data_IF_618867919316
#
_entry.id   IF_618867919316
#
_cell.length_a   1.000
_cell.length_b   1.000
_cell.length_c   1.000
_cell.angle_alpha   90.00
_cell.angle_beta   90.00
_cell.angle_gamma   90.00
#
_symmetry.space_group_name_H-M   'P 1'
#
loop_
_entity.id
_entity.type
_entity.pdbx_description
1 polymer ?
#
# COMPACT_ATOMS: atom_id res chain seq x y z
N UNK A 1 2.19 25.30 -12.69
CA UNK A 1 3.19 24.04 -12.98
C UNK A 1 2.85 23.03 -13.40
N UNK A 2 3.18 22.43 -14.27
CA UNK A 2 2.24 21.14 -14.61
C UNK A 2 3.09 20.08 -12.73
N UNK A 3 2.50 19.04 -12.80
CA UNK A 3 2.92 18.02 -11.21
C UNK A 3 2.46 16.69 -11.63
N UNK A 4 2.77 15.61 -11.20
CA UNK A 4 2.73 14.32 -11.45
C UNK A 4 2.55 13.59 -10.05
N UNK A 5 2.23 12.37 -10.00
CA UNK A 5 1.78 11.32 -9.50
C UNK A 5 2.56 10.00 -10.00
N UNK A 6 3.23 9.11 -8.96
CA UNK A 6 3.20 7.82 -9.66
C UNK A 6 2.94 6.77 -8.86
N UNK A 7 2.49 5.60 -9.47
CA UNK A 7 2.05 4.44 -8.43
C UNK A 7 2.42 3.31 -8.54
N UNK A 8 2.43 2.48 -7.84
CA UNK A 8 3.33 0.66 -7.93
C UNK A 8 1.97 -0.48 -7.14
N UNK A 9 2.03 -1.66 -7.65
CA UNK A 9 1.42 -2.63 -7.01
C UNK A 9 2.59 -3.45 -6.98
N UNK A 10 2.92 -4.09 -5.88
CA UNK A 10 4.31 -5.37 -6.47
C UNK A 10 3.58 -6.70 -5.35
N UNK A 11 3.77 -7.79 -5.89
CA UNK A 11 4.16 -9.00 -5.01
C UNK A 11 4.82 -9.86 -5.18
N UNK A 12 5.24 -10.56 -3.93
CA UNK A 12 6.17 -11.61 -4.24
C UNK A 12 4.71 -13.31 -3.73
N UNK A 13 5.64 -14.25 -3.52
CA UNK A 13 5.36 -15.36 -2.38
C UNK A 13 3.99 -16.19 -3.16
N UNK A 14 3.87 -15.78 -4.95
CA UNK A 14 3.10 -16.77 -5.49
C UNK A 14 3.19 -17.86 -5.36
N UNK A 15 2.22 -19.04 -5.13
CA UNK A 15 2.22 -20.34 -4.75
C UNK A 15 2.45 -20.65 -2.93
N UNK A 16 2.94 -19.63 -2.25
CA UNK A 16 3.40 -19.75 -0.93
C UNK A 16 2.20 -20.15 -0.18
N UNK A 17 0.47 -19.85 -0.17
CA UNK A 17 -0.49 -20.78 0.38
C UNK A 17 -0.67 -21.98 0.45
N UNK A 18 -0.35 -22.28 -1.24
CA UNK A 18 -0.37 -23.88 -1.60
C UNK A 18 0.18 -24.68 -1.12
N UNK A 19 2.01 -24.40 -0.79
CA UNK A 19 3.05 -24.88 -0.33
C UNK A 19 3.12 -24.74 1.62
N UNK A 20 2.16 -23.71 2.21
CA UNK A 20 1.90 -23.64 3.37
C UNK A 20 1.62 -24.78 3.72
N UNK A 21 0.01 -25.02 2.99
CA UNK A 21 -1.10 -26.16 3.10
C UNK A 21 0.10 -27.48 3.61
N UNK A 22 0.85 -27.97 2.58
CA UNK A 22 1.88 -28.64 2.39
C UNK A 22 2.79 -28.78 3.64
N UNK A 23 3.16 -27.69 4.27
CA UNK A 23 3.99 -27.96 5.89
C UNK A 23 3.32 -28.12 7.12
N UNK A 24 1.61 -27.38 7.02
CA UNK A 24 1.02 -27.64 7.86
C UNK A 24 0.40 -29.04 7.88
N UNK A 25 0.42 -29.65 6.97
CA UNK A 25 -0.54 -30.68 7.24
C UNK A 25 0.86 -31.96 7.18
N UNK A 26 2.03 -31.41 6.79
CA UNK A 26 3.34 -32.53 7.51
C UNK A 26 3.69 -31.96 9.04
N UNK A 27 2.87 -31.41 9.66
CA UNK A 27 3.64 -30.67 10.76
C UNK A 27 4.73 -29.59 11.08
N UNK A 28 5.28 -29.39 9.85
CA UNK A 28 6.50 -28.96 9.41
C UNK A 28 6.27 -27.31 9.74
N UNK A 29 5.70 -26.67 10.86
CA UNK A 29 4.97 -25.26 11.21
C UNK A 29 6.48 -24.09 11.33
N UNK A 30 7.60 -24.54 11.69
CA UNK A 30 8.52 -23.48 11.09
C UNK A 30 8.97 -23.23 9.50
N UNK A 31 8.51 -24.47 9.00
CA UNK A 31 9.07 -24.10 7.29
C UNK A 31 7.85 -23.18 6.67
N UNK A 32 6.59 -23.78 7.47
CA UNK A 32 5.11 -22.80 6.67
C UNK A 32 5.78 -21.27 7.40
N UNK A 33 6.32 -21.06 8.44
CA UNK A 33 6.36 -19.57 9.17
C UNK A 33 7.57 -19.06 8.27
N UNK A 34 8.70 -19.61 8.48
CA UNK A 34 9.82 -19.46 7.43
C UNK A 34 9.48 -18.90 5.73
N UNK A 35 8.68 -19.82 5.47
CA UNK A 35 8.16 -19.37 3.77
C UNK A 35 7.58 -17.92 3.78
N UNK A 36 6.36 -18.02 5.21
CA UNK A 36 5.81 -16.55 4.46
C UNK A 36 6.58 -14.76 4.88
N UNK A 37 7.31 -15.41 5.90
CA UNK A 37 8.50 -14.66 6.18
C UNK A 37 9.29 -13.95 5.34
N UNK A 38 9.56 -15.47 4.59
CA UNK A 38 10.40 -14.52 3.47
C UNK A 38 9.81 -13.47 2.52
N UNK A 39 8.54 -14.42 1.74
CA UNK A 39 7.63 -13.58 1.11
C UNK A 39 7.79 -12.48 1.44
N UNK A 40 7.30 -12.45 2.41
CA UNK A 40 7.02 -10.80 3.15
C UNK A 40 8.26 -9.70 2.71
N UNK A 41 9.49 -10.27 3.26
CA UNK A 41 10.29 -9.54 3.24
C UNK A 41 11.06 -9.37 1.87
N UNK A 42 10.43 -10.27 0.81
CA UNK A 42 10.98 -10.15 -0.68
C UNK A 42 9.89 -9.37 -1.31
N UNK A 43 8.47 -8.99 -0.89
CA UNK A 43 7.99 -7.66 -1.46
C UNK A 43 7.96 -6.50 -0.73
N UNK A 44 8.23 -6.56 0.57
CA UNK A 44 9.02 -5.09 1.01
C UNK A 44 10.21 -4.72 -0.06
N UNK A 45 11.41 -5.38 -0.03
CA UNK A 45 12.47 -5.35 -0.79
C UNK A 45 12.17 -5.23 -2.37
N UNK A 46 11.29 -5.86 -2.72
CA UNK A 46 10.80 -5.22 -4.09
C UNK A 46 10.12 -3.91 -4.44
N UNK A 47 9.43 -3.53 -3.04
CA UNK A 47 8.96 -2.39 -3.19
C UNK A 47 9.53 -1.41 -3.05
N UNK A 48 11.14 -1.40 -2.29
CA UNK A 48 11.96 -0.35 -1.68
C UNK A 48 12.73 -0.35 -3.28
N UNK A 49 13.08 -1.56 -4.38
CA UNK A 49 13.34 -1.34 -5.39
C UNK A 49 12.73 -0.80 -6.22
N UNK A 50 11.35 -0.71 -6.45
CA UNK A 50 10.56 0.00 -7.45
C UNK A 50 10.60 1.50 -7.06
N UNK A 51 10.51 1.92 -5.64
CA UNK A 51 10.83 3.37 -5.03
C UNK A 51 11.86 3.65 -5.63
N UNK A 52 13.16 2.85 -5.51
CA UNK A 52 14.75 3.93 -5.90
C UNK A 52 14.37 4.17 -7.28
N UNK A 53 13.69 2.56 -8.41
CA UNK A 53 13.65 2.72 -9.64
C UNK A 53 13.49 4.15 -9.96
N UNK A 54 11.58 4.35 -9.23
CA UNK A 54 10.92 5.69 -9.99
C UNK A 54 11.81 7.26 -9.50
N UNK A 55 12.43 6.74 -8.10
CA UNK A 55 13.40 8.12 -7.91
C UNK A 55 14.69 8.39 -9.25
N UNK A 56 15.48 7.36 -9.37
CA UNK A 56 16.34 7.69 -10.34
C UNK A 56 16.67 6.83 -12.12
N UNK A 57 15.41 6.54 -12.05
CA UNK A 57 15.52 5.85 -13.43
C UNK A 57 14.56 7.21 -14.27
N UNK A 58 15.65 7.41 -15.87
CA UNK A 58 14.64 8.67 -16.25
C UNK A 58 13.45 7.83 -17.34
N UNK A 59 13.55 6.52 -17.28
CA UNK A 59 12.28 5.15 -17.58
C UNK A 59 10.93 5.67 -17.23
N UNK A 60 11.05 5.51 -15.69
CA UNK A 60 9.95 6.26 -14.96
C UNK A 60 9.49 7.22 -14.55
N UNK A 61 10.22 7.95 -13.54
CA UNK A 61 9.97 9.38 -13.21
C UNK A 61 11.75 10.46 -13.11
N UNK A 62 12.70 9.49 -12.23
CA UNK A 62 13.61 10.15 -12.43
C UNK A 62 14.21 11.52 -12.13
N UNK A 63 13.50 12.01 -11.19
CA UNK A 63 13.59 13.04 -10.30
C UNK A 63 15.24 13.42 -9.02
N UNK A 64 15.28 12.31 -9.15
CA UNK A 64 17.00 12.04 -8.41
C UNK A 64 17.63 10.98 -8.95
N UNK A 65 18.70 11.23 -10.18
CA UNK A 65 18.83 10.15 -10.97
C UNK A 65 20.47 10.29 -10.06
N UNK A 66 21.09 10.77 -9.69
CA UNK A 66 22.86 10.81 -9.34
C UNK A 66 22.54 10.24 -7.34
N UNK A 67 21.00 9.71 -7.31
CA UNK A 67 20.78 9.21 -5.67
C UNK A 67 22.74 8.00 -5.63
N UNK A 68 22.77 7.95 -4.72
CA UNK A 68 23.88 7.12 -4.18
C UNK A 68 23.52 6.90 -2.39
N UNK A 69 22.45 6.24 -2.41
CA UNK A 69 22.36 6.21 -0.69
C UNK A 69 23.02 4.67 -0.49
N UNK A 70 23.38 4.49 0.82
CA UNK A 70 23.58 2.56 1.46
C UNK A 70 22.84 2.35 1.48
N UNK A 71 21.88 1.14 1.41
CA UNK A 71 21.28 0.48 2.61
C UNK A 71 20.35 0.99 3.84
N UNK A 72 21.75 1.38 4.89
CA UNK A 72 21.27 2.00 6.14
C UNK A 72 20.49 3.01 5.57
N UNK A 73 20.79 3.83 4.67
CA UNK A 73 20.33 5.14 4.58
C UNK A 73 18.92 5.06 3.63
N UNK A 74 18.86 4.51 2.79
CA UNK A 74 17.15 4.04 2.04
C UNK A 74 16.43 3.22 3.19
N UNK A 75 16.94 2.68 4.48
CA UNK A 75 15.46 1.66 5.26
C UNK A 75 15.40 3.08 6.54
N UNK A 76 16.17 4.14 6.52
CA UNK A 76 15.90 5.61 7.32
C UNK A 76 15.16 6.63 6.29
N UNK A 77 14.86 6.11 5.42
CA UNK A 77 14.25 7.04 4.26
C UNK A 77 14.75 8.11 4.18
N UNK A 78 16.25 8.29 3.94
CA UNK A 78 16.89 9.63 3.83
C UNK A 78 16.58 9.66 2.01
N UNK A 79 16.02 9.13 1.13
CA UNK A 79 15.67 9.23 -0.15
C UNK A 79 15.02 11.21 -0.15
N UNK A 80 14.70 11.91 -1.21
CA UNK A 80 13.56 12.44 -1.40
C UNK A 80 12.16 12.12 -1.99
N UNK A 81 11.28 12.67 -1.43
CA UNK A 81 9.72 11.76 -1.49
C UNK A 81 9.69 10.99 -0.62
N UNK A 82 8.37 10.22 -0.59
CA UNK A 82 7.72 9.08 -0.19
C UNK A 82 6.37 8.69 -0.20
N UNK A 83 6.58 7.41 -0.18
CA UNK A 83 5.51 6.27 -0.67
C UNK A 83 4.40 5.67 0.14
N UNK A 84 3.15 6.74 0.46
CA UNK A 84 2.29 6.49 1.31
C UNK A 84 1.25 5.21 0.87
N UNK A 85 1.27 4.20 1.23
CA UNK A 85 -0.07 3.35 1.31
C UNK A 85 -1.20 3.41 1.90
N UNK A 86 -2.36 3.03 0.88
CA UNK A 86 -3.87 2.92 1.61
C UNK A 86 -4.02 2.25 2.70
N UNK A 87 -4.33 2.30 3.62
CA UNK A 87 -4.41 1.30 5.41
C UNK A 87 -3.28 2.43 6.53
N UNK A 88 -1.86 3.39 5.57
CA UNK A 88 -1.21 3.58 7.02
C UNK A 88 -2.27 4.81 7.18
N UNK A 89 -1.35 5.32 8.77
CA UNK A 89 -2.10 6.88 9.24
C UNK A 89 -1.69 7.52 8.35
N UNK A 90 -1.39 8.05 7.15
CA UNK A 90 -1.18 8.86 6.02
C UNK A 90 -2.22 8.61 5.61
N UNK A 91 -3.21 7.16 5.26
CA UNK A 91 -4.22 7.02 3.99
C UNK A 91 -4.40 6.07 4.61
N UNK A 92 -5.79 6.21 5.82
CA UNK A 92 -5.93 5.17 6.42
C UNK A 92 -7.23 4.56 5.56
N UNK A 93 -7.83 5.34 4.95
CA UNK A 93 -8.88 4.00 4.11
C UNK A 93 -8.15 3.02 2.86
N UNK A 94 -8.69 2.00 3.57
CA UNK A 94 -8.37 0.97 2.50
C UNK A 94 -8.93 1.24 0.83
N UNK A 95 -10.27 1.66 0.97
CA UNK A 95 -10.32 1.75 -0.48
C UNK A 95 -9.90 2.39 -1.29
N UNK A 96 -8.58 3.17 -1.19
CA UNK A 96 -8.11 3.78 -2.34
C UNK A 96 -7.06 3.05 -3.08
N UNK A 97 -7.10 1.51 -2.33
CA UNK A 97 -6.73 0.25 -3.18
C UNK A 97 -7.42 -0.23 -4.45
N UNK A 98 -8.57 0.29 -4.46
CA UNK A 98 -9.11 0.26 -5.66
C UNK A 98 -9.21 1.14 -6.80
N UNK A 99 -8.68 2.31 -6.46
CA UNK A 99 -7.92 3.05 -7.37
C UNK A 99 -6.57 2.80 -7.99
N UNK A 100 -6.02 2.17 -6.84
CA UNK A 100 -4.29 1.49 -7.81
C UNK A 100 -4.77 0.51 -8.59
N UNK A 101 -5.47 -0.16 -8.39
CA UNK A 101 -5.79 -1.63 -8.69
C UNK A 101 -6.26 -1.31 -10.45
N UNK A 102 -7.34 -0.46 -10.36
CA UNK A 102 -8.01 0.42 -11.57
C UNK A 102 -6.81 0.88 -12.50
N UNK A 103 -6.30 2.18 -11.87
CA UNK A 103 -5.47 2.95 -12.51
C UNK A 103 -3.92 1.78 -13.09
N UNK A 104 -3.84 0.94 -12.36
CA UNK A 104 -2.34 0.16 -12.78
C UNK A 104 -2.52 -1.12 -13.68
N UNK A 105 -4.49 -1.47 -13.53
CA UNK A 105 -4.53 -2.75 -14.27
C UNK A 105 -3.92 -3.92 -13.90
N UNK A 106 -3.79 -4.13 -12.20
CA UNK A 106 -2.90 -4.88 -11.36
C UNK A 106 -3.21 -6.32 -11.62
N UNK A 107 -3.97 -6.28 -11.80
CA UNK A 107 -4.79 -7.98 -11.73
C UNK A 107 -4.29 -8.61 -13.25
N UNK A 108 -4.81 -7.78 -13.97
CA UNK A 108 -4.38 -8.23 -15.22
C UNK A 108 -2.95 -8.33 -15.57
N UNK A 109 -2.27 -7.33 -15.57
CA UNK A 109 -0.61 -7.17 -15.53
C UNK A 109 0.10 -8.17 -14.71
N UNK A 110 -0.47 -8.78 -13.95
CA UNK A 110 0.08 -9.72 -12.76
C UNK A 110 -0.42 -10.97 -13.38
N UNK A 111 -1.12 -10.94 -14.39
CA UNK A 111 -1.70 -12.65 -15.12
C UNK A 111 -2.55 -13.11 -13.64
N UNK A 112 -3.61 -12.08 -13.51
CA UNK A 112 -4.44 -13.14 -12.36
C UNK A 112 -3.97 -12.86 -10.87
N UNK A 113 -2.80 -12.90 -10.47
CA UNK A 113 -1.83 -13.50 -9.17
C UNK A 113 -1.93 -12.40 -8.42
N UNK A 114 -2.20 -11.24 -8.61
CA UNK A 114 -2.49 -10.21 -7.50
C UNK A 114 -3.59 -10.06 -7.55
N UNK A 115 -4.91 -10.11 -6.91
CA UNK A 115 -5.71 -9.58 -6.51
C UNK A 115 -6.22 -9.09 -5.24
N UNK A 116 -7.52 -8.62 -5.28
CA UNK A 116 -7.83 -7.25 -4.43
C UNK A 116 -9.23 -8.39 -3.60
N UNK A 117 -9.42 -8.96 -2.53
CA UNK A 117 -10.41 -9.28 -1.53
C UNK A 117 -11.71 -8.21 -1.47
N UNK A 118 -12.51 -9.04 -1.42
CA UNK A 118 -14.33 -7.96 -1.06
C UNK A 118 -13.60 -7.19 0.45
N UNK A 119 -13.03 -7.43 0.79
CA UNK A 119 -12.38 -6.58 2.13
C UNK A 119 -11.28 -5.96 2.06
N UNK A 120 -10.75 -5.63 0.57
CA UNK A 120 -9.38 -4.97 0.39
C UNK A 120 -8.40 -5.71 0.81
N UNK A 121 -8.28 -6.88 1.21
CA UNK A 121 -6.95 -7.35 1.24
C UNK A 121 -6.21 -7.69 0.20
N UNK A 122 -5.03 -7.67 -0.25
CA UNK A 122 -4.20 -8.04 -1.69
C UNK A 122 -3.90 -9.40 -1.32
N UNK A 123 -3.92 -10.10 -2.66
CA UNK A 123 -3.57 -11.78 -2.36
C UNK A 123 -2.18 -11.21 -3.37
N UNK A 124 -1.62 -12.30 -3.37
CA UNK A 124 -1.12 -12.74 -2.49
C UNK A 124 -0.58 -11.90 -0.89
N UNK A 125 -0.86 -12.58 0.14
CA UNK A 125 -0.61 -11.58 1.47
C UNK A 125 0.67 -10.53 1.76
N UNK A 126 1.88 -11.68 0.66
CA UNK A 126 3.14 -10.90 0.45
C UNK A 126 3.18 -9.45 -0.76
N UNK A 127 2.23 -9.04 -1.21
CA UNK A 127 1.95 -7.64 -1.44
C UNK A 127 1.86 -6.33 -0.72
N UNK A 128 2.82 -5.55 -2.02
CA UNK A 128 2.53 -3.57 -1.51
C UNK A 128 1.75 -3.40 -2.83
N UNK A 129 1.25 -2.21 -2.44
CA UNK A 129 1.00 -0.97 -3.24
C UNK A 129 1.40 0.53 -2.68
N UNK A 130 1.34 1.35 -3.27
CA UNK A 130 1.56 2.46 -3.03
C UNK A 130 1.57 3.73 -3.77
N UNK A 131 0.99 5.18 -3.24
CA UNK A 131 1.62 6.52 -4.18
C UNK A 131 2.63 6.38 -3.92
N UNK A 132 3.42 7.31 -5.11
CA UNK A 132 4.81 7.83 -4.63
C UNK A 132 5.06 9.55 -5.17
N UNK A 133 5.08 10.09 -4.29
CA UNK A 133 5.14 11.90 -4.04
C UNK A 133 6.66 11.90 -4.05
N UNK A 134 7.18 12.88 -5.33
CA UNK A 134 8.52 13.51 -5.58
C UNK A 134 8.83 14.83 -4.28
N UNK A 135 7.77 15.43 -4.36
CA UNK A 135 7.67 16.99 -3.45
C UNK A 135 8.74 16.53 -2.46
N UNK A 136 9.88 17.32 -2.18
CA UNK A 136 11.01 17.51 -1.12
C UNK A 136 10.35 17.72 0.27
N UNK A 137 9.46 18.29 0.78
CA UNK A 137 8.82 18.33 2.02
C UNK A 137 7.81 17.47 2.06
N UNK A 138 7.79 16.68 1.11
CA UNK A 138 6.49 15.22 1.47
C UNK A 138 6.79 14.35 2.62
N UNK A 139 5.97 13.99 3.40
CA UNK A 139 6.27 13.41 4.68
C UNK A 139 5.33 12.72 5.18
N UNK A 140 5.76 11.60 6.01
CA UNK A 140 4.63 10.19 6.32
C UNK A 140 4.09 11.63 7.91
N UNK A 141 2.54 11.22 7.57
CA UNK A 141 2.08 11.90 8.90
C UNK A 141 0.74 10.92 9.13
N UNK A 142 0.29 11.01 10.29
CA UNK A 142 -0.65 10.54 10.94
C UNK A 142 -1.72 11.54 10.39
N UNK A 143 -3.06 11.42 9.62
CA UNK A 143 -3.90 11.94 9.35
C UNK A 143 -5.12 12.86 10.45
N UNK A 144 -4.96 11.65 11.66
CA UNK A 144 -5.08 11.91 13.19
C UNK A 144 -6.93 11.66 13.26
N UNK A 145 -8.14 11.98 14.03
CA UNK A 145 -9.12 11.74 14.15
C UNK A 145 -9.74 13.11 13.18
N UNK A 146 -10.78 13.01 11.99
CA UNK A 146 -11.62 13.79 11.53
C UNK A 146 -12.99 14.38 12.34
N UNK A 147 -13.57 14.68 11.86
CA UNK A 147 -15.10 15.49 12.59
C UNK A 147 -16.23 14.97 11.18
N UNK A 148 -17.41 14.68 11.35
CA UNK A 148 -18.62 14.80 10.72
C UNK A 148 -18.56 15.14 9.62
N UNK A 149 -18.12 16.69 9.53
CA UNK A 149 -18.47 17.77 8.32
C UNK A 149 -17.14 16.82 7.25
N UNK A 150 -16.13 16.43 7.63
CA UNK A 150 -15.30 15.65 6.87
C UNK A 150 -15.56 14.69 6.43
N UNK A 151 -16.05 13.67 7.26
CA UNK A 151 -16.19 12.35 6.36
C UNK A 151 -18.00 12.70 5.50
N UNK A 152 -18.62 13.46 6.21
CA UNK A 152 -19.63 13.65 4.67
C UNK A 152 -18.99 14.44 3.11
N UNK A 153 -18.15 15.39 3.30
CA UNK A 153 -17.57 15.93 2.51
C UNK A 153 -16.92 14.85 2.03
N UNK A 154 -15.49 13.92 2.21
CA UNK A 154 -15.24 12.76 1.91
C UNK A 154 -16.36 11.93 1.52
N UNK A 155 -17.36 11.23 1.62
CA UNK A 155 -18.69 10.34 1.34
C UNK A 155 -18.94 10.85 0.08
N UNK A 156 -19.59 12.76 -0.30
CA UNK A 156 -20.05 13.37 -1.06
C UNK A 156 -18.40 12.80 -2.53
N UNK A 157 -17.52 13.11 -2.13
CA UNK A 157 -16.24 12.98 -3.42
C UNK A 157 -16.29 11.62 -3.81
N UNK A 158 -16.53 10.82 -2.95
CA UNK A 158 -16.10 9.45 -3.82
C UNK A 158 -17.63 8.45 -3.98
N UNK A 159 -18.88 9.56 -3.50
CA UNK A 159 -20.30 9.12 -4.38
C UNK A 159 -20.53 7.91 -3.20
N UNK A 160 -20.22 7.83 -1.95
CA UNK A 160 -20.81 6.88 -1.31
C UNK A 160 -21.80 7.44 0.16
N UNK A 161 -22.40 6.46 0.83
CA UNK A 161 -23.09 7.02 2.41
C UNK A 161 -22.26 7.39 3.23
N UNK A 162 -22.19 8.50 4.19
CA UNK A 162 -21.19 8.82 5.73
C UNK A 162 -21.34 7.34 6.02
N UNK A 163 -22.08 6.46 6.69
CA UNK A 163 -22.25 5.12 7.31
C UNK A 163 -21.22 4.23 6.66
N UNK A 164 -21.08 4.41 5.21
CA UNK A 164 -20.35 3.63 4.20
C UNK A 164 -18.40 3.77 4.59
N UNK A 165 -18.64 5.33 4.50
CA UNK A 165 -17.14 5.95 5.09
C UNK A 165 -17.27 5.94 6.49
N UNK A 166 -17.62 6.08 7.35
CA UNK A 166 -17.59 5.82 9.10
C UNK A 166 -17.07 4.27 9.10
N UNK A 167 -17.62 3.46 8.13
CA UNK A 167 -17.12 1.87 8.43
C UNK A 167 -16.00 1.60 8.17
N UNK A 168 -15.47 2.39 6.48
CA UNK A 168 -13.78 2.01 6.26
C UNK A 168 -13.08 2.53 7.30
N UNK A 169 -13.11 3.68 7.40
CA UNK A 169 -11.90 5.14 8.25
C UNK A 169 -11.92 4.46 9.45
N UNK A 170 -13.07 3.78 10.26
CA UNK A 170 -13.26 3.20 11.71
C UNK A 170 -12.96 3.98 12.98
N UNK A 171 -12.97 3.20 13.91
CA UNK A 171 -12.91 4.45 15.20
C UNK A 171 -11.68 5.08 15.44
N UNK A 172 -10.75 4.60 14.95
CA UNK A 172 -9.28 5.11 14.99
C UNK A 172 -9.17 6.71 14.30
N UNK A 173 -9.99 6.55 13.52
CA UNK A 173 -9.81 7.61 12.41
C UNK A 173 -11.37 8.96 12.59
N UNK A 174 -12.18 8.20 13.19
CA UNK A 174 -13.06 9.48 13.55
C UNK A 174 -13.50 10.27 14.98
N UNK A 175 -13.10 11.27 14.68
CA UNK A 175 -13.10 11.74 16.22
C UNK A 175 -14.53 12.04 16.67
N UNK A 176 -15.09 11.50 16.68
CA UNK A 176 -17.12 11.36 17.30
C UNK A 176 -17.25 9.67 16.96
N UNK A 177 -18.35 9.74 17.85
CA UNK A 177 -19.06 8.62 17.70
C UNK A 177 -20.58 8.33 16.50
N UNK A 178 -20.43 7.23 16.01
CA UNK A 178 -21.74 7.03 14.94
C UNK A 178 -22.80 7.17 15.46
N UNK A 179 -23.71 7.01 15.14
CA UNK A 179 -25.08 6.73 15.49
C UNK A 179 -24.83 4.93 15.18
N UNK A 180 -25.23 4.71 16.58
CA UNK A 180 -25.69 3.21 16.65
C UNK A 180 -26.05 2.47 15.57
N UNK A 181 -25.59 1.88 15.08
CA UNK A 181 -26.11 0.71 14.27
C UNK A 181 -27.45 -0.60 14.87
#
# INVERSE_FOLDING_TARGET
LPDHIALFCCQAGVGVEERKKGYDASHDIDKSIMLEALADRLAEAFAELIHHKIRTDPDFWGYVPEENLSLSDMLKVKYVGIRPAPGYPTQPDHREKDTLWRLLDAENLSGGKMVLTESLMMMPAASVCALCFAHEKAKYFAVGQINKDQVADYSARRGCTVEDSERWLGSSTLGYEPPSQ
#
